data_IF_530612558437
#
_entry.id   IF_530612558437
#
_cell.length_a   1.000
_cell.length_b   1.000
_cell.length_c   1.000
_cell.angle_alpha   90.00
_cell.angle_beta   90.00
_cell.angle_gamma   90.00
#
_symmetry.space_group_name_H-M   'P 1'
#
loop_
_entity.id
_entity.type
_entity.pdbx_description
1 polymer ?
#
# COMPACT_ATOMS: atom_id res chain seq x y z
N UNK A 1 -17.54 23.58 -36.95
CA UNK A 1 -16.95 22.21 -36.91
C UNK A 1 -15.94 22.55 -36.87
N UNK A 2 -14.98 22.42 -38.29
CA UNK A 2 -13.50 22.88 -37.77
C UNK A 2 -12.95 23.09 -36.74
N UNK A 3 -13.53 24.18 -36.43
CA UNK A 3 -12.98 25.25 -35.15
C UNK A 3 -12.84 23.94 -33.66
N UNK A 4 -14.32 23.07 -33.49
CA UNK A 4 -14.46 22.10 -32.58
C UNK A 4 -13.51 20.69 -32.59
N UNK A 5 -13.65 20.49 -33.80
CA UNK A 5 -12.72 19.58 -34.09
C UNK A 5 -11.38 19.65 -33.57
N UNK A 6 -10.34 20.94 -34.21
CA UNK A 6 -9.34 21.76 -33.60
C UNK A 6 -9.26 21.38 -32.19
N UNK A 7 -10.31 22.17 -31.59
CA UNK A 7 -10.58 21.99 -29.84
C UNK A 7 -10.29 20.59 -29.28
N UNK A 8 -10.84 19.82 -30.01
CA UNK A 8 -11.10 18.26 -29.15
C UNK A 8 -9.72 17.94 -29.67
N UNK A 9 -8.86 17.99 -30.95
CA UNK A 9 -8.13 17.09 -31.02
C UNK A 9 -7.08 17.66 -30.18
N UNK A 10 -6.81 19.38 -29.59
CA UNK A 10 -5.82 19.87 -28.79
C UNK A 10 -6.27 19.30 -27.23
N UNK A 11 -7.52 19.20 -27.10
CA UNK A 11 -7.56 18.41 -25.75
C UNK A 11 -7.78 17.03 -25.88
N UNK A 12 -7.74 16.36 -26.86
CA UNK A 12 -7.01 14.67 -27.00
C UNK A 12 -5.40 14.56 -26.74
N UNK A 13 -4.95 15.30 -27.49
CA UNK A 13 -3.19 15.23 -27.90
C UNK A 13 -3.06 16.09 -26.23
N UNK A 14 -3.63 16.95 -25.50
CA UNK A 14 -2.95 17.34 -24.08
C UNK A 14 -3.48 15.82 -23.42
N UNK A 15 -4.74 15.13 -23.87
CA UNK A 15 -4.85 13.82 -22.37
C UNK A 15 -4.08 13.02 -23.31
N UNK A 16 -3.73 12.88 -24.08
CA UNK A 16 -2.51 11.57 -25.10
C UNK A 16 -0.69 11.54 -24.32
N UNK A 17 -0.84 11.74 -22.97
CA UNK A 17 0.15 11.03 -22.16
C UNK A 17 0.18 9.91 -21.13
N UNK A 18 -0.58 9.09 -21.55
CA UNK A 18 -1.30 7.53 -20.49
C UNK A 18 -0.59 6.83 -21.63
N UNK A 19 0.27 6.76 -22.21
CA UNK A 19 1.45 5.32 -22.42
C UNK A 19 1.48 5.20 -20.59
N UNK A 20 1.25 3.37 -19.56
CA UNK A 20 1.25 2.96 -18.78
C UNK A 20 2.95 2.05 -18.90
N UNK A 21 3.92 3.56 -18.60
CA UNK A 21 5.56 3.30 -18.33
C UNK A 21 5.18 3.17 -17.01
N UNK A 22 5.93 1.86 -16.23
CA UNK A 22 5.70 2.06 -14.86
C UNK A 22 6.63 2.69 -13.96
N UNK A 23 7.68 2.98 -14.73
CA UNK A 23 9.01 3.84 -14.30
C UNK A 23 8.90 5.07 -14.35
N UNK A 24 7.59 5.89 -15.24
CA UNK A 24 8.05 7.15 -15.27
C UNK A 24 6.90 7.84 -13.98
N UNK A 25 6.88 8.63 -13.09
CA UNK A 25 6.09 9.28 -12.22
C UNK A 25 5.92 10.31 -12.27
N UNK A 26 4.72 11.19 -11.71
CA UNK A 26 4.46 12.43 -11.75
C UNK A 26 3.90 12.68 -10.08
N UNK A 27 4.94 13.79 -9.98
CA UNK A 27 4.17 14.31 -8.72
C UNK A 27 4.53 15.88 -8.46
N UNK A 28 3.04 16.10 -7.90
CA UNK A 28 2.64 17.60 -8.56
C UNK A 28 3.17 18.30 -9.98
N UNK A 29 4.15 19.06 -9.95
CA UNK A 29 4.67 19.76 -11.18
C UNK A 29 5.75 18.82 -11.04
N UNK A 30 6.57 17.98 -10.77
CA UNK A 30 7.61 17.45 -10.79
C UNK A 30 7.26 15.79 -11.49
N UNK A 31 7.90 15.97 -12.67
CA UNK A 31 8.06 14.18 -13.09
C UNK A 31 9.61 13.82 -13.36
N UNK A 32 9.11 12.32 -13.08
CA UNK A 32 10.19 11.92 -12.98
C UNK A 32 10.69 10.74 -13.64
N UNK A 33 11.71 10.45 -14.53
CA UNK A 33 11.47 9.23 -15.53
C UNK A 33 12.83 8.81 -15.30
N UNK A 34 12.66 7.46 -14.57
CA UNK A 34 13.44 6.60 -14.27
C UNK A 34 13.89 5.37 -15.55
N UNK A 35 13.22 5.60 -16.42
CA UNK A 35 13.49 4.46 -17.96
C UNK A 35 15.02 4.55 -18.27
N UNK A 36 15.61 6.00 -17.75
CA UNK A 36 17.06 6.34 -18.43
C UNK A 36 17.68 5.05 -17.82
N UNK A 37 17.97 4.27 -16.23
CA UNK A 37 18.09 3.45 -15.55
C UNK A 37 18.12 2.05 -16.02
N UNK A 38 16.99 1.99 -17.29
CA UNK A 38 16.79 0.45 -16.98
C UNK A 38 17.92 -0.46 -17.74
N UNK A 39 19.11 0.35 -18.54
CA UNK A 39 19.76 -0.50 -18.74
C UNK A 39 21.12 -0.67 -17.76
N UNK A 40 20.97 -0.51 -16.54
CA UNK A 40 21.96 -0.24 -15.24
C UNK A 40 21.76 -1.27 -14.24
N UNK A 41 22.53 -2.22 -13.84
CA UNK A 41 22.18 -2.89 -12.95
C UNK A 41 23.15 -2.30 -11.76
N UNK A 42 22.32 -2.00 -10.55
CA UNK A 42 23.33 -1.45 -9.10
C UNK A 42 23.52 -2.47 -8.88
N UNK A 43 24.89 -2.93 -8.13
CA UNK A 43 25.41 -3.62 -7.80
C UNK A 43 26.22 -3.14 -5.97
N UNK A 44 25.78 -3.94 -4.95
CA UNK A 44 26.41 -3.37 -4.05
C UNK A 44 26.95 -4.64 -3.35
N UNK A 45 27.72 -4.82 -2.31
CA UNK A 45 28.20 -5.95 -1.47
C UNK A 45 28.60 -5.49 -0.31
N UNK A 46 27.85 -6.20 0.72
CA UNK A 46 28.56 -6.07 1.96
C UNK A 46 29.41 -7.54 2.35
N UNK A 47 30.02 -7.89 3.57
CA UNK A 47 30.42 -9.07 4.07
C UNK A 47 30.00 -10.25 4.24
N UNK A 48 28.65 -10.36 3.37
CA UNK A 48 27.98 -11.96 3.39
C UNK A 48 27.05 -12.19 2.15
N UNK A 49 26.88 -10.59 2.06
CA UNK A 49 26.06 -10.95 0.41
C UNK A 49 26.19 -10.17 -0.66
N UNK A 50 25.95 -10.06 -1.69
CA UNK A 50 25.64 -9.26 -2.81
C UNK A 50 24.52 -9.01 -3.42
N UNK A 51 23.91 -7.67 -3.55
CA UNK A 51 22.70 -7.18 -4.10
C UNK A 51 23.07 -6.67 -5.67
N UNK A 52 22.00 -7.14 -6.50
CA UNK A 52 21.93 -6.54 -7.62
C UNK A 52 20.46 -5.85 -7.85
N UNK A 53 20.63 -4.99 -8.50
CA UNK A 53 19.17 -4.33 -8.08
C UNK A 53 18.80 -3.26 -9.64
N UNK A 54 18.16 -3.98 -10.57
CA UNK A 54 17.35 -2.82 -11.85
C UNK A 54 16.46 -2.11 -11.75
N UNK A 55 16.16 -0.68 -11.86
CA UNK A 55 15.34 0.16 -11.09
C UNK A 55 13.63 -0.31 -11.86
N UNK A 56 14.00 -0.41 -13.01
CA UNK A 56 13.03 -0.11 -14.47
C UNK A 56 13.01 -1.42 -15.63
N UNK A 57 14.01 -2.24 -15.22
CA UNK A 57 14.37 -3.59 -16.33
C UNK A 57 14.28 -4.79 -15.52
N UNK A 58 13.97 -6.03 -15.91
CA UNK A 58 15.16 -6.88 -15.17
C UNK A 58 16.58 -7.45 -14.63
N UNK A 59 16.84 -7.57 -13.71
CA UNK A 59 18.18 -7.88 -13.35
C UNK A 59 18.62 -8.93 -14.49
N UNK A 60 19.85 -8.90 -14.92
CA UNK A 60 20.30 -10.33 -16.07
C UNK A 60 20.42 -11.29 -14.91
N UNK A 61 20.66 -12.75 -15.38
CA UNK A 61 20.67 -13.71 -14.23
C UNK A 61 22.14 -14.07 -14.05
N UNK A 62 23.39 -13.43 -15.00
CA UNK A 62 24.52 -13.39 -14.63
C UNK A 62 25.36 -12.50 -13.29
N UNK A 63 24.13 -11.64 -13.15
CA UNK A 63 24.48 -10.53 -11.69
C UNK A 63 23.56 -11.19 -10.62
N UNK A 64 22.54 -12.53 -10.26
CA UNK A 64 22.36 -13.17 -9.61
C UNK A 64 22.71 -14.38 -9.55
N UNK A 65 23.65 -14.88 -9.32
CA UNK A 65 24.22 -16.01 -9.10
C UNK A 65 24.36 -17.26 -10.45
N UNK A 66 25.13 -18.01 -10.31
CA UNK A 66 25.25 -18.75 -11.54
C UNK A 66 24.79 -20.37 -11.68
N UNK A 67 23.81 -20.51 -10.62
CA UNK A 67 22.55 -21.62 -10.64
C UNK A 67 21.63 -21.31 -10.57
N UNK A 68 20.84 -21.59 -11.78
CA UNK A 68 19.49 -20.76 -11.91
C UNK A 68 18.22 -21.68 -11.65
N UNK A 69 18.21 -22.12 -10.58
CA UNK A 69 17.27 -23.15 -10.00
C UNK A 69 16.11 -22.57 -9.72
N UNK A 70 16.37 -21.10 -9.07
CA UNK A 70 15.45 -20.14 -8.13
C UNK A 70 15.78 -18.80 -8.58
N UNK A 71 15.35 -19.11 -10.28
CA UNK A 71 15.36 -17.55 -11.08
C UNK A 71 14.18 -17.49 -11.61
N UNK A 72 13.30 -16.47 -10.69
CA UNK A 72 11.66 -16.03 -10.95
C UNK A 72 11.83 -15.28 -11.95
N UNK A 73 10.69 -15.80 -13.10
CA UNK A 73 10.06 -14.48 -13.73
C UNK A 73 10.12 -13.28 -13.85
N UNK A 74 10.18 -11.71 -13.55
CA UNK A 74 10.22 -10.97 -13.62
C UNK A 74 10.68 -9.94 -12.66
N UNK A 75 12.06 -10.85 -11.75
CA UNK A 75 12.81 -10.57 -10.83
C UNK A 75 13.84 -9.46 -11.37
N UNK A 76 13.25 -7.84 -10.77
CA UNK A 76 14.35 -6.79 -10.01
C UNK A 76 15.38 -6.23 -9.53
N UNK A 77 15.18 -7.17 -8.63
CA UNK A 77 16.13 -7.30 -7.22
C UNK A 77 16.35 -8.46 -6.88
N UNK A 78 17.75 -9.03 -6.46
CA UNK A 78 18.14 -10.32 -5.51
C UNK A 78 19.35 -10.19 -4.82
N UNK A 79 19.47 -10.89 -3.88
CA UNK A 79 20.81 -11.33 -3.13
C UNK A 79 21.25 -12.97 -3.36
N UNK A 80 22.48 -12.29 -3.18
CA UNK A 80 23.59 -14.03 -3.09
C UNK A 80 24.38 -13.62 -2.02
N UNK A 81 24.59 -15.29 -1.68
CA UNK A 81 25.70 -15.06 -0.41
C UNK A 81 26.81 -14.98 -1.29
N UNK A 82 27.92 -14.13 -0.80
CA UNK A 82 29.31 -14.02 -1.32
C UNK A 82 30.03 -16.13 -0.90
N UNK A 83 30.11 -16.25 0.34
CA UNK A 83 30.73 -17.63 0.49
C UNK A 83 29.70 -18.94 -0.33
N UNK A 84 30.03 -18.97 -1.47
CA UNK A 84 28.92 -20.29 -2.32
C UNK A 84 28.39 -19.81 -3.50
N UNK A 85 29.31 -18.80 -4.23
CA UNK A 85 28.12 -18.52 -5.61
C UNK A 85 26.42 -18.97 -5.89
N UNK A 86 26.13 -19.05 -4.76
CA UNK A 86 24.43 -19.91 -4.61
C UNK A 86 23.65 -18.36 -4.89
N UNK A 87 22.64 -18.46 -5.62
CA UNK A 87 21.43 -17.00 -5.06
C UNK A 87 21.14 -18.25 -4.26
N UNK A 88 20.39 -16.79 -3.43
CA UNK A 88 19.58 -16.83 -2.03
C UNK A 88 18.36 -16.52 -2.25
N UNK A 89 17.80 -15.01 -3.14
CA UNK A 89 16.76 -14.96 -2.47
C UNK A 89 16.08 -13.77 -3.26
N UNK A 90 14.93 -13.78 -4.12
CA UNK A 90 14.61 -12.64 -4.75
C UNK A 90 14.35 -11.51 -3.90
N UNK A 91 14.27 -10.27 -4.24
CA UNK A 91 14.56 -9.37 -3.36
C UNK A 91 13.07 -8.58 -4.01
N UNK A 92 12.79 -8.29 -5.05
CA UNK A 92 11.59 -7.69 -6.03
C UNK A 92 11.28 -8.23 -7.01
N UNK A 93 10.21 -7.64 -7.90
CA UNK A 93 9.79 -8.30 -8.81
C UNK A 93 9.31 -6.59 -9.73
N UNK A 94 9.15 -6.72 -10.70
CA UNK A 94 8.29 -5.74 -11.71
C UNK A 94 6.46 -5.79 -11.73
N UNK A 95 6.12 -4.76 -11.97
CA UNK A 95 4.55 -5.13 -12.21
C UNK A 95 4.71 -5.60 -14.07
N UNK A 96 3.40 -6.61 -13.68
CA UNK A 96 3.17 -6.97 -15.05
C UNK A 96 3.35 -8.70 -15.09
N UNK A 97 4.00 -8.88 -13.96
CA UNK A 97 4.64 -10.74 -14.17
C UNK A 97 3.77 -11.28 -13.09
N UNK A 98 2.80 -10.73 -12.45
CA UNK A 98 1.66 -11.47 -12.03
C UNK A 98 1.73 -11.35 -10.50
N UNK A 99 2.76 -10.53 -9.87
CA UNK A 99 2.70 -10.66 -8.25
C UNK A 99 2.44 -9.50 -8.01
N UNK A 100 1.13 -9.31 -7.24
CA UNK A 100 0.96 -8.57 -6.10
C UNK A 100 1.36 -8.19 -4.88
N UNK A 101 1.55 -7.40 -3.89
CA UNK A 101 1.56 -5.91 -4.53
C UNK A 101 1.92 -5.01 -5.64
N UNK A 102 1.39 -4.78 -6.57
CA UNK A 102 2.29 -3.48 -7.56
C UNK A 102 3.70 -2.73 -6.71
N UNK A 103 4.66 -2.44 -7.89
CA UNK A 103 5.84 -1.41 -7.26
C UNK A 103 4.50 0.17 -6.95
N UNK A 104 5.12 0.65 -5.76
CA UNK A 104 4.57 1.96 -4.98
C UNK A 104 5.55 3.01 -5.26
N UNK A 105 5.23 3.86 -5.73
CA UNK A 105 6.03 5.08 -6.26
C UNK A 105 5.39 6.67 -4.79
N UNK A 106 6.70 7.52 -4.05
CA UNK A 106 6.17 8.06 -3.80
C UNK A 106 7.46 9.24 -4.28
N UNK A 107 7.05 10.38 -3.81
CA UNK A 107 8.13 11.20 -3.63
C UNK A 107 9.10 11.70 -2.02
N UNK A 108 10.28 11.67 -2.41
CA UNK A 108 11.40 11.71 -1.36
C UNK A 108 10.91 12.72 -0.16
N UNK A 109 10.77 12.22 0.97
CA UNK A 109 10.05 12.97 2.21
C UNK A 109 11.43 14.01 2.71
N UNK A 110 12.63 14.19 2.21
CA UNK A 110 13.47 15.05 2.13
C UNK A 110 12.74 16.45 1.48
N UNK A 111 11.50 16.65 0.62
CA UNK A 111 10.98 17.73 -0.30
C UNK A 111 10.96 17.25 -1.59
N UNK A 112 10.04 18.33 -2.00
CA UNK A 112 9.71 18.20 -3.47
C UNK A 112 11.08 18.44 -4.68
N UNK A 113 11.32 17.60 -5.42
CA UNK A 113 12.10 17.78 -6.44
C UNK A 113 14.09 17.38 -5.97
N UNK A 114 13.51 16.56 -4.95
CA UNK A 114 14.92 15.83 -3.95
C UNK A 114 14.93 14.40 -4.52
N UNK A 115 14.03 13.89 -5.03
CA UNK A 115 14.21 12.29 -5.68
C UNK A 115 13.05 11.64 -5.34
N UNK A 116 13.10 10.72 -6.01
CA UNK A 116 11.94 9.45 -5.67
C UNK A 116 11.83 8.18 -5.14
N UNK A 117 11.31 7.68 -4.09
CA UNK A 117 10.77 6.64 -3.37
C UNK A 117 10.44 5.51 -4.21
N UNK A 118 10.63 4.16 -4.61
CA UNK A 118 10.51 3.35 -4.82
C UNK A 118 10.39 1.90 -3.72
N UNK A 119 9.05 1.48 -3.85
CA UNK A 119 8.79 0.48 -2.79
C UNK A 119 8.22 -0.88 -3.21
N UNK A 120 8.65 -1.90 -3.11
CA UNK A 120 8.57 -3.62 -3.36
C UNK A 120 7.98 -4.26 -1.99
N UNK A 121 7.24 -4.83 -2.41
CA UNK A 121 6.34 -5.85 -1.16
C UNK A 121 5.95 -6.61 -1.85
N UNK A 122 6.43 -7.46 -2.99
CA UNK A 122 6.06 -8.78 -4.02
C UNK A 122 6.91 -9.76 -3.10
N UNK A 123 7.87 -9.93 -2.81
CA UNK A 123 9.00 -10.72 -2.62
C UNK A 123 8.67 -11.21 -1.32
N UNK A 124 9.16 -12.85 -1.30
CA UNK A 124 9.12 -12.92 0.47
C UNK A 124 10.74 -13.72 0.71
N UNK A 125 10.71 -13.47 2.17
CA UNK A 125 11.79 -13.52 2.75
C UNK A 125 11.72 -14.52 4.00
N UNK A 126 11.76 -15.81 4.19
CA UNK A 126 11.46 -17.07 4.58
C UNK A 126 9.91 -17.15 5.16
N UNK A 127 9.48 -16.97 4.32
CA UNK A 127 8.30 -16.94 3.92
C UNK A 127 7.34 -15.76 4.67
N UNK A 128 7.91 -14.75 4.96
CA UNK A 128 6.97 -13.14 5.52
C UNK A 128 7.68 -12.56 4.23
N UNK A 129 6.71 -11.46 3.93
CA UNK A 129 6.44 -10.53 3.10
C UNK A 129 8.11 -9.75 2.92
N UNK A 130 8.66 -10.07 1.85
CA UNK A 130 10.30 -9.16 2.05
C UNK A 130 9.49 -7.42 1.59
N UNK A 131 10.00 -6.20 2.63
CA UNK A 131 9.67 -4.93 2.41
C UNK A 131 10.93 -4.36 1.86
N UNK A 132 11.71 -4.09 0.30
CA UNK A 132 12.40 -3.22 -0.06
C UNK A 132 11.83 -1.31 -0.24
N UNK A 133 12.67 -0.93 -0.07
CA UNK A 133 12.56 0.53 -0.06
C UNK A 133 13.92 1.11 -0.50
N UNK A 134 13.73 1.71 -1.76
CA UNK A 134 15.00 2.01 -2.80
C UNK A 134 14.48 3.66 -2.70
N UNK A 135 15.54 4.75 -2.08
CA UNK A 135 15.13 5.62 -2.34
C UNK A 135 16.21 6.68 -3.28
N UNK A 136 15.85 6.80 -4.21
CA UNK A 136 16.19 7.74 -5.56
C UNK A 136 16.60 9.08 -4.93
N UNK A 137 18.12 9.62 -4.82
CA UNK A 137 18.80 11.07 -4.37
C UNK A 137 18.67 11.75 -6.29
N UNK A 138 18.12 12.92 -6.23
CA UNK A 138 18.36 13.52 -7.81
C UNK A 138 20.18 14.04 -6.92
N UNK A 139 21.31 13.36 -7.80
CA UNK A 139 22.56 13.94 -7.78
C UNK A 139 22.90 14.29 -9.42
N UNK A 140 22.83 15.91 -10.10
CA UNK A 140 23.15 16.05 -10.83
C UNK A 140 24.63 16.24 -11.48
N UNK A 141 25.34 15.92 -10.55
CA UNK A 141 26.36 15.41 -10.30
C UNK A 141 27.06 13.87 -11.26
N UNK A 142 26.39 12.69 -10.71
CA UNK A 142 26.34 11.52 -11.39
C UNK A 142 25.36 11.19 -12.32
N UNK A 143 25.97 11.31 -13.70
CA UNK A 143 25.67 10.97 -14.91
C UNK A 143 25.40 9.62 -15.10
N UNK A 144 26.05 8.05 -14.00
CA UNK A 144 25.58 6.83 -14.61
C UNK A 144 25.70 6.46 -13.17
N UNK A 145 24.81 5.75 -11.82
CA UNK A 145 24.86 5.25 -10.68
C UNK A 145 24.89 3.83 -11.05
N UNK A 146 26.16 3.43 -10.67
CA UNK A 146 26.84 1.66 -10.39
C UNK A 146 26.90 0.95 -9.15
N UNK A 147 26.61 2.35 -8.05
CA UNK A 147 26.64 1.49 -6.54
C UNK A 147 25.43 1.83 -5.95
N UNK A 148 25.24 1.22 -4.81
CA UNK A 148 23.54 1.28 -3.99
C UNK A 148 24.61 1.09 -2.68
N UNK A 149 24.06 1.72 -1.58
CA UNK A 149 23.75 1.64 -0.61
C UNK A 149 22.61 0.89 -0.13
N UNK A 150 22.81 -0.57 0.86
CA UNK A 150 21.96 -1.54 1.26
C UNK A 150 22.13 -1.32 2.93
N UNK A 151 21.35 -1.53 3.79
CA UNK A 151 21.03 -1.43 4.59
C UNK A 151 19.71 -2.89 4.98
N UNK A 152 20.38 -3.77 5.46
CA UNK A 152 18.99 -5.33 6.20
C UNK A 152 19.44 -4.76 7.76
N UNK A 153 17.64 -4.67 7.95
CA UNK A 153 17.05 -4.50 9.15
C UNK A 153 16.74 -5.98 9.15
N UNK A 154 16.87 -6.56 10.86
CA UNK A 154 16.14 -8.18 11.15
C UNK A 154 15.35 -8.39 10.64
N UNK A 155 14.00 -7.38 9.82
CA UNK A 155 12.87 -7.71 10.16
C UNK A 155 12.90 -8.08 7.93
N UNK A 156 13.58 -8.85 7.54
CA UNK A 156 13.65 -8.60 5.93
C UNK A 156 13.13 -7.08 5.36
N UNK A 157 13.97 -6.04 6.07
CA UNK A 157 13.44 -5.01 5.21
C UNK A 157 15.26 -4.32 4.87
N UNK A 158 15.03 -4.07 3.71
CA UNK A 158 16.20 -3.34 2.96
C UNK A 158 15.62 -2.03 2.46
N UNK A 159 16.97 -1.01 3.33
CA UNK A 159 16.69 0.47 2.96
C UNK A 159 17.72 0.63 1.40
N UNK A 160 17.54 0.79 0.13
CA UNK A 160 18.64 0.72 -0.55
C UNK A 160 18.77 2.59 -0.82
N UNK A 161 19.57 3.15 -0.78
CA UNK A 161 19.66 4.23 -1.43
C UNK A 161 20.94 4.36 -2.77
N UNK A 162 20.56 5.46 -3.89
CA UNK A 162 21.02 5.38 -5.17
C UNK A 162 21.07 7.09 -5.49
N UNK A 163 22.29 6.98 -5.88
CA UNK A 163 22.58 8.84 -6.16
C UNK A 163 22.75 9.13 -7.59
N UNK A 164 21.46 9.73 -8.44
CA UNK A 164 21.52 9.51 -9.84
C UNK A 164 20.62 10.89 -10.37
N UNK A 165 21.62 11.21 -11.61
CA UNK A 165 21.03 12.68 -12.29
C UNK A 165 19.85 12.60 -13.02
N UNK A 166 19.66 10.76 -12.99
CA UNK A 166 17.79 10.68 -13.64
C UNK A 166 17.03 10.80 -12.38
N UNK A 167 17.21 10.98 -11.42
CA UNK A 167 16.08 10.77 -10.28
C UNK A 167 16.11 12.15 -10.06
N UNK A 168 16.77 13.41 -10.61
CA UNK A 168 16.31 14.75 -10.83
C UNK A 168 14.83 14.59 -11.98
N UNK A 169 13.88 16.18 -11.02
CA UNK A 169 12.50 16.18 -11.96
C UNK A 169 13.03 16.55 -13.06
N UNK A 170 12.41 15.78 -14.33
CA UNK A 170 12.41 16.50 -15.55
C UNK A 170 11.85 17.98 -15.77
N UNK A 171 12.30 19.25 -16.08
CA UNK A 171 11.65 20.51 -16.17
C UNK A 171 10.48 20.05 -17.44
N UNK A 172 9.19 19.85 -16.97
CA UNK A 172 8.44 19.00 -17.87
C UNK A 172 6.80 19.82 -17.73
N UNK A 173 6.92 20.94 -18.08
CA UNK A 173 5.43 21.71 -17.64
C UNK A 173 5.02 22.73 -19.31
N UNK A 174 4.21 23.04 -19.80
CA UNK A 174 3.98 23.89 -20.64
C UNK A 174 3.65 25.15 -19.77
N UNK A 175 4.59 26.12 -19.60
CA UNK A 175 4.15 27.39 -18.42
C UNK A 175 3.17 27.37 -18.71
N UNK A 176 2.04 28.20 -17.51
CA UNK A 176 0.89 28.63 -18.06
C UNK A 176 0.79 30.27 -18.40
N UNK A 177 1.97 30.62 -19.01
CA UNK A 177 1.86 31.64 -19.71
C UNK A 177 1.77 30.90 -21.18
N UNK A 178 2.54 30.02 -21.91
CA UNK A 178 2.52 28.94 -22.76
C UNK A 178 1.00 28.60 -23.07
N UNK A 179 0.24 28.21 -22.24
CA UNK A 179 -1.00 27.81 -22.59
C UNK A 179 -1.88 29.05 -22.50
N UNK A 180 -1.53 30.43 -22.28
CA UNK A 180 -2.65 31.59 -22.20
C UNK A 180 -2.21 31.90 -23.53
N UNK A 181 -1.04 32.00 -24.09
CA UNK A 181 -0.47 32.45 -25.15
C UNK A 181 -1.31 31.65 -26.63
N UNK A 182 -1.27 30.54 -26.46
CA UNK A 182 -1.92 29.40 -27.59
C UNK A 182 -3.27 29.90 -27.31
N UNK A 183 -4.26 29.87 -26.54
CA UNK A 183 -5.42 30.51 -26.39
C UNK A 183 -5.46 31.82 -27.07
N UNK A 184 -4.52 32.59 -26.89
CA UNK A 184 -4.60 34.12 -27.40
C UNK A 184 -4.62 33.84 -28.99
N UNK A 185 -3.32 33.31 -29.41
CA UNK A 185 -3.02 33.05 -30.71
C UNK A 185 -4.84 32.20 -31.83
N UNK A 186 -5.10 31.17 -31.00
CA UNK A 186 -6.61 30.94 -31.61
C UNK A 186 -7.69 31.55 -31.06
N UNK A 187 -8.02 32.20 -30.56
CA UNK A 187 -9.00 33.79 -30.57
C UNK A 187 -8.83 34.79 -31.48
N UNK A 188 -7.30 34.84 -31.82
CA UNK A 188 -7.03 35.66 -32.91
C UNK A 188 -7.43 34.91 -34.57
N UNK A 189 -6.89 34.05 -34.64
CA UNK A 189 -7.39 33.13 -35.98
C UNK A 189 -9.08 33.04 -36.21
N UNK A 190 -9.47 32.96 -34.79
CA UNK A 190 -11.48 33.20 -35.06
C UNK A 190 -11.10 34.59 -35.26
N UNK A 191 -11.15 35.76 -34.81
CA UNK A 191 -11.00 36.80 -35.66
C UNK A 191 -11.29 37.34 -36.84
N UNK A 192 -9.97 36.84 -37.18
CA UNK A 192 -9.82 37.31 -38.78
C UNK A 192 -10.30 36.22 -39.66
N UNK A 193 -10.92 35.13 -39.32
CA UNK A 193 -11.91 34.05 -39.90
C UNK A 193 -13.23 34.68 -39.97
N UNK A 194 -13.96 35.24 -39.07
CA UNK A 194 -15.29 35.99 -38.67
C UNK A 194 -14.93 36.83 -38.88
N UNK A 195 -14.43 38.09 -39.20
CA UNK A 195 -14.70 39.03 -39.32
C UNK A 195 -14.07 39.38 -40.58
N UNK A 196 -13.49 38.88 -41.74
CA UNK A 196 -12.99 38.55 -43.19
C UNK A 196 -14.26 38.11 -43.62
N UNK A 197 -14.76 37.09 -43.01
CA UNK A 197 -16.58 36.89 -43.14
C UNK A 197 -17.33 37.89 -43.54
N UNK A 198 -17.20 38.52 -42.14
CA UNK A 198 -18.16 40.08 -42.25
C UNK A 198 -18.04 40.72 -43.08
N UNK A 199 -16.86 41.23 -43.24
CA UNK A 199 -16.56 42.35 -44.11
C UNK A 199 -16.59 42.04 -45.39
N UNK A 200 -16.39 40.40 -46.12
CA UNK A 200 -16.83 39.96 -47.50
C UNK A 200 -18.09 40.04 -47.73
N UNK A 201 -19.30 39.58 -46.76
CA UNK A 201 -20.40 38.86 -47.19
C UNK A 201 -21.75 40.32 -46.72
N UNK A 202 -20.85 41.00 -45.99
CA UNK A 202 -22.18 42.29 -45.47
C UNK A 202 -21.57 43.59 -46.06
N UNK A 203 -20.29 43.66 -46.10
CA UNK A 203 -19.77 45.33 -46.60
C UNK A 203 -19.20 45.18 -47.96
N UNK A 204 -19.30 44.00 -48.43
CA UNK A 204 -18.65 43.92 -49.98
C UNK A 204 -17.35 44.48 -49.98
N UNK A 205 -16.44 44.40 -49.44
CA UNK A 205 -15.33 45.27 -49.24
C UNK A 205 -14.33 43.89 -49.92
N UNK A 206 -13.25 44.64 -50.87
CA UNK A 206 -12.35 43.69 -51.81
C UNK A 206 -11.01 43.81 -51.46
N UNK A 207 -10.36 43.25 -51.53
CA UNK A 207 -8.21 43.44 -51.39
C UNK A 207 -7.85 43.51 -49.95
N UNK A 208 -7.17 44.40 -49.32
CA UNK A 208 -6.55 44.62 -48.17
C UNK A 208 -7.92 45.03 -47.31
N UNK A 209 -8.73 45.76 -47.53
CA UNK A 209 -9.54 46.51 -46.59
C UNK A 209 -10.67 45.40 -46.34
N UNK A 210 -10.47 43.79 -46.51
CA UNK A 210 -11.28 42.74 -45.80
C UNK A 210 -10.84 42.25 -43.90
N UNK A 211 -9.18 42.76 -43.77
CA UNK A 211 -8.79 42.43 -42.83
C UNK A 211 -9.58 43.38 -41.59
N UNK A 212 -10.11 42.94 -40.51
CA UNK A 212 -10.80 43.82 -39.45
C UNK A 212 -9.62 44.61 -38.20
N UNK A 213 -9.81 45.95 -38.63
CA UNK A 213 -9.14 46.89 -37.67
C UNK A 213 -7.81 46.63 -38.27
N UNK A 214 -7.30 46.67 -39.38
CA UNK A 214 -6.34 46.71 -40.12
C UNK A 214 -5.21 47.94 -39.64
N UNK A 215 -5.05 49.06 -39.02
CA UNK A 215 -4.92 49.84 -38.66
C UNK A 215 -3.92 49.57 -37.33
N UNK A 216 -4.80 49.06 -36.24
CA UNK A 216 -4.33 48.24 -34.78
C UNK A 216 -3.54 47.30 -35.34
N UNK A 217 -3.80 46.12 -36.24
CA UNK A 217 -2.46 45.33 -36.36
C UNK A 217 -1.50 45.27 -37.26
N UNK A 218 -1.56 46.71 -38.09
CA UNK A 218 -0.15 47.50 -38.46
C UNK A 218 0.80 47.62 -37.33
N UNK A 219 0.26 48.64 -36.57
CA UNK A 219 0.45 49.26 -35.33
C UNK A 219 1.20 48.18 -34.18
N UNK A 220 0.34 47.51 -33.79
CA UNK A 220 0.71 46.30 -33.55
C UNK A 220 2.00 45.39 -33.74
N UNK A 221 2.29 45.02 -35.42
CA UNK A 221 3.36 44.62 -35.66
C UNK A 221 4.38 45.33 -35.58
N UNK A 222 4.49 46.72 -35.44
CA UNK A 222 5.49 47.60 -35.68
C UNK A 222 5.83 47.78 -34.27
N UNK A 223 5.08 47.74 -32.87
CA UNK A 223 5.62 47.98 -31.56
C UNK A 223 6.37 46.19 -31.61
N UNK A 224 5.91 45.22 -32.43
CA UNK A 224 6.16 43.88 -32.07
C UNK A 224 7.59 43.96 -32.17
N UNK A 225 7.91 44.55 -33.73
CA UNK A 225 8.99 44.55 -34.47
C UNK A 225 10.70 45.10 -33.51
N UNK A 226 9.90 46.66 -33.24
CA UNK A 226 10.38 47.14 -32.25
C UNK A 226 10.78 46.95 -30.84
N UNK A 227 10.26 46.26 -29.99
CA UNK A 227 10.58 45.48 -28.87
C UNK A 227 11.42 44.19 -29.16
N UNK A 228 11.59 43.28 -30.39
CA UNK A 228 12.51 42.83 -30.91
C UNK A 228 14.07 43.24 -31.26
N UNK A 229 13.76 44.08 -31.84
CA UNK A 229 14.92 44.61 -32.60
C UNK A 229 15.47 45.24 -31.19
N UNK A 230 14.72 45.68 -29.72
CA UNK A 230 15.49 46.58 -28.58
C UNK A 230 16.21 45.13 -28.04
N UNK A 231 15.21 44.05 -27.90
CA UNK A 231 16.05 43.06 -26.92
C UNK A 231 17.36 42.37 -27.94
N UNK A 232 16.93 42.25 -29.02
CA UNK A 232 18.18 41.57 -29.91
C UNK A 232 19.44 42.56 -29.22
N UNK A 233 19.18 44.01 -29.40
CA UNK A 233 20.16 44.79 -29.37
C UNK A 233 20.82 44.86 -28.12
N UNK A 234 20.05 45.04 -27.08
CA UNK A 234 20.19 44.40 -25.32
C UNK A 234 21.26 43.14 -25.55
N UNK A 235 20.17 42.22 -26.08
CA UNK A 235 21.52 40.90 -25.59
C UNK A 235 23.04 40.91 -26.82
N UNK A 236 22.80 41.57 -27.57
CA UNK A 236 24.06 41.37 -28.33
C UNK A 236 24.97 42.36 -27.72
N UNK A 237 24.19 43.67 -27.06
CA UNK A 237 25.47 44.88 -26.67
C UNK A 237 25.66 44.42 -24.99
N UNK A 238 25.14 43.13 -24.47
CA UNK A 238 25.50 42.74 -22.98
C UNK A 238 26.68 42.09 -23.32
N UNK A 239 27.45 41.80 -24.17
CA UNK A 239 28.82 40.95 -24.68
C UNK A 239 29.77 42.68 -24.96
N UNK A 240 29.85 43.69 -24.93
CA UNK A 240 30.75 44.74 -25.00
C UNK A 240 30.83 45.56 -23.81
N UNK A 241 31.78 45.28 -23.22
CA UNK A 241 31.94 46.08 -21.53
C UNK A 241 32.45 47.39 -22.21
N UNK A 242 31.44 48.35 -21.95
CA UNK A 242 31.46 49.34 -22.03
C UNK A 242 32.59 50.15 -21.51
N UNK A 243 33.26 50.93 -22.67
CA UNK A 243 34.34 52.31 -22.22
C UNK A 243 33.60 53.26 -21.31
N UNK A 244 34.01 53.74 -20.43
CA UNK A 244 33.74 55.15 -19.45
C UNK A 244 33.66 56.07 -20.08
N UNK A 245 32.66 57.19 -20.75
CA UNK A 245 32.93 58.49 -21.00
C UNK A 245 32.26 59.51 -20.03
N UNK A 246 33.00 59.90 -19.03
CA UNK A 246 32.17 60.80 -18.29
C UNK A 246 31.50 62.24 -19.06
N UNK A 247 30.34 62.26 -18.83
CA UNK A 247 29.31 63.31 -18.86
C UNK A 247 28.94 63.96 -18.01
N UNK A 248 28.53 65.09 -18.25
CA UNK A 248 27.96 66.25 -16.49
C UNK A 248 26.36 65.80 -16.33
N UNK A 249 25.92 64.39 -16.17
CA UNK A 249 24.98 63.45 -15.90
C UNK A 249 25.00 63.00 -13.93
N UNK A 250 26.08 63.00 -13.59
CA UNK A 250 26.73 62.13 -12.47
C UNK A 250 25.59 62.62 -11.49
N UNK A 251 25.75 64.47 -11.32
CA UNK A 251 25.06 65.13 -10.29
C UNK A 251 23.69 65.20 -10.10
N UNK A 252 22.93 65.01 -11.01
CA UNK A 252 21.53 64.70 -10.92
C UNK A 252 21.15 62.86 -11.15
N UNK A 253 22.13 62.08 -12.02
CA UNK A 253 21.91 60.35 -11.58
C UNK A 253 21.73 60.72 -10.03
N UNK A 254 23.24 61.15 -9.09
CA UNK A 254 23.60 60.72 -7.53
C UNK A 254 21.96 61.41 -7.11
N UNK A 255 21.60 62.40 -7.49
CA UNK A 255 19.72 62.84 -6.38
C UNK A 255 18.83 62.41 -6.45
N UNK A 256 18.95 61.52 -8.21
CA UNK A 256 17.48 60.37 -8.24
C UNK A 256 17.77 58.95 -7.41
N UNK A 257 19.11 58.91 -7.47
CA UNK A 257 19.06 57.51 -7.07
C UNK A 257 19.57 57.98 -5.09
N UNK A 258 19.97 58.52 -4.99
CA UNK A 258 19.56 58.73 -3.36
C UNK A 258 17.86 59.47 -2.87
N UNK A 259 16.79 59.75 -3.69
CA UNK A 259 15.79 59.84 -3.90
C UNK A 259 15.09 58.07 -3.55
N UNK A 260 15.63 57.43 -4.75
CA UNK A 260 15.25 56.15 -4.64
C UNK A 260 15.47 55.09 -3.56
N UNK A 261 17.06 55.51 -2.98
CA UNK A 261 17.30 54.89 -2.07
C UNK A 261 16.21 54.99 -0.68
N UNK A 262 16.13 55.90 -0.70
CA UNK A 262 15.07 56.55 0.52
C UNK A 262 13.84 55.97 0.13
N UNK A 263 13.49 56.02 -0.86
CA UNK A 263 12.22 55.05 -1.07
C UNK A 263 12.10 53.98 -1.11
N UNK A 264 13.03 52.76 -1.33
CA UNK A 264 13.25 51.67 -1.54
C UNK A 264 13.75 51.54 0.32
N UNK A 265 14.01 52.31 1.20
CA UNK A 265 14.49 51.93 2.77
C UNK A 265 13.09 52.28 3.26
N UNK A 266 12.23 53.09 2.82
CA UNK A 266 11.21 53.17 3.39
C UNK A 266 9.89 51.86 3.02
N UNK A 267 10.08 51.30 1.69
CA UNK A 267 9.31 49.75 1.32
C UNK A 267 10.16 48.92 2.49
N UNK A 268 11.28 48.71 2.65
CA UNK A 268 11.67 47.69 3.19
C UNK A 268 11.63 47.72 4.54
N UNK A 269 11.43 48.73 5.01
CA UNK A 269 11.15 49.27 6.72
C UNK A 269 9.54 48.52 6.70
N UNK A 270 9.01 48.78 5.89
CA UNK A 270 7.41 48.39 5.63
C UNK A 270 7.17 46.98 5.48
N UNK A 271 7.89 46.49 4.62
CA UNK A 271 7.90 44.79 4.21
C UNK A 271 8.24 44.19 5.27
N UNK A 272 9.45 44.79 6.34
CA UNK A 272 10.29 44.39 7.42
C UNK A 272 8.95 44.18 8.75
N UNK A 273 8.00 45.17 9.02
CA UNK A 273 6.98 45.32 9.52
C UNK A 273 5.96 44.35 9.33
N UNK A 274 5.35 44.20 7.90
CA UNK A 274 4.25 43.59 7.81
C UNK A 274 4.62 42.32 7.74
N UNK A 275 6.22 42.00 7.18
CA UNK A 275 6.80 40.21 7.59
C UNK A 275 6.60 40.05 8.82
N UNK A 276 6.71 40.54 10.19
CA UNK A 276 6.81 40.36 11.50
C UNK A 276 5.14 40.12 11.64
N UNK A 277 4.47 40.97 11.80
CA UNK A 277 3.00 40.92 12.09
C UNK A 277 2.30 39.40 11.34
N UNK A 278 3.10 38.90 10.11
CA UNK A 278 2.38 38.18 9.61
C UNK A 278 3.04 36.66 10.29
N UNK A 279 4.12 36.63 10.53
CA UNK A 279 5.34 35.43 11.55
C UNK A 279 4.81 35.56 12.71
N UNK A 280 4.41 36.23 13.73
CA UNK A 280 3.70 36.57 15.15
C UNK A 280 2.47 35.53 14.73
N UNK A 281 1.40 36.45 14.07
CA UNK A 281 0.21 35.91 13.85
C UNK A 281 0.30 34.09 13.21
N UNK A 282 1.24 33.53 12.16
CA UNK A 282 1.38 32.47 11.97
C UNK A 282 1.67 32.05 13.17
N UNK A 283 2.71 32.14 14.23
CA UNK A 283 2.90 31.65 15.37
C UNK A 283 1.79 31.28 15.70
N UNK A 284 1.20 32.11 16.37
CA UNK A 284 0.37 31.89 17.36
C UNK A 284 -0.74 30.90 16.55
N UNK A 285 -1.21 31.43 15.44
CA UNK A 285 -2.07 30.25 14.77
C UNK A 285 -1.08 28.65 14.82
N UNK A 286 -0.23 28.24 14.47
CA UNK A 286 0.43 27.00 14.91
C UNK A 286 0.51 26.68 16.16
N UNK A 287 0.80 27.57 17.08
CA UNK A 287 0.43 27.03 18.50
C UNK A 287 -0.65 26.72 19.01
N UNK A 288 -1.66 27.07 18.71
CA UNK A 288 -3.50 26.87 19.01
C UNK A 288 -3.84 25.72 18.28
N UNK A 289 -3.07 25.54 17.17
CA UNK A 289 -3.52 23.80 15.98
C UNK A 289 -2.38 22.62 16.83
N UNK A 290 -1.43 23.34 17.17
CA UNK A 290 -0.55 22.18 18.44
C UNK A 290 -1.07 22.31 19.74
N UNK A 291 -1.65 23.13 20.28
CA UNK A 291 -2.38 22.45 22.19
C UNK A 291 -3.66 22.13 21.56
N UNK A 292 -4.54 22.29 20.31
CA UNK A 292 -5.27 21.97 20.15
C UNK A 292 -5.32 20.25 19.57
N UNK A 293 -3.96 19.94 19.04
CA UNK A 293 -3.54 18.79 18.61
C UNK A 293 -3.44 17.76 20.14
N UNK A 294 -2.24 18.32 20.38
CA UNK A 294 -2.16 17.93 22.31
C UNK A 294 -3.53 17.12 22.98
N UNK A 295 -4.55 18.26 23.07
CA UNK A 295 -5.42 17.71 23.94
C UNK A 295 -6.41 16.89 23.01
N UNK A 296 -6.79 16.88 21.73
CA UNK A 296 -7.18 15.56 21.19
C UNK A 296 -6.38 14.47 21.24
N UNK A 297 -5.19 14.29 21.49
CA UNK A 297 -3.93 13.61 21.73
C UNK A 297 -4.94 13.05 23.35
N UNK A 298 -4.66 13.79 24.38
CA UNK A 298 -4.70 13.27 25.28
C UNK A 298 -6.53 12.84 25.62
N UNK A 299 -7.63 13.33 24.83
CA UNK A 299 -8.50 12.63 25.00
C UNK A 299 -9.06 11.39 24.70
N UNK A 300 -8.03 11.18 23.49
CA UNK A 300 -7.70 9.77 23.00
C UNK A 300 -7.23 8.90 24.13
N UNK A 301 -6.03 9.15 24.25
CA UNK A 301 -5.35 8.03 25.61
C UNK A 301 -6.25 8.01 26.73
N UNK A 302 -7.42 9.14 27.07
CA UNK A 302 -8.10 8.75 28.22
C UNK A 302 -9.14 7.96 27.82
N UNK A 303 -9.64 8.09 26.61
CA UNK A 303 -10.90 6.92 26.08
C UNK A 303 -10.56 5.75 25.99
N UNK A 304 -9.06 5.46 25.36
CA UNK A 304 -8.53 3.79 25.29
C UNK A 304 -8.33 3.52 26.49
N UNK A 305 -7.91 4.41 27.75
CA UNK A 305 -7.55 3.65 28.96
C UNK A 305 -9.09 3.31 29.70
N UNK A 306 -10.08 4.10 29.67
CA UNK A 306 -11.13 3.71 30.22
C UNK A 306 -12.13 2.33 29.27
N UNK A 307 -11.62 2.62 28.45
CA UNK A 307 -12.08 1.03 27.74
C UNK A 307 -10.69 0.02 27.91
N UNK A 308 -9.81 -0.29 28.33
CA UNK A 308 -9.06 -1.17 28.49
C UNK A 308 -9.58 -1.60 30.47
N UNK A 309 -9.99 -0.39 31.24
CA UNK A 309 -10.52 -0.82 31.96
C UNK A 309 -11.59 -1.80 32.75
N UNK A 310 -12.47 -1.16 31.62
CA UNK A 310 -13.75 -2.08 31.33
C UNK A 310 -13.36 -3.23 30.56
N UNK A 311 -12.77 -3.32 29.90
CA UNK A 311 -12.21 -4.77 28.98
C UNK A 311 -11.63 -5.74 30.34
N UNK A 312 -10.61 -5.12 31.21
CA UNK A 312 -10.30 -6.06 32.51
C UNK A 312 -11.63 -6.26 33.21
N UNK A 313 -12.01 -5.45 33.41
CA UNK A 313 -13.42 -5.96 34.50
C UNK A 313 -14.32 -7.19 33.73
N UNK A 314 -14.80 -6.81 32.63
CA UNK A 314 -15.63 -7.55 31.80
C UNK A 314 -14.63 -9.12 31.87
N UNK A 315 -13.59 -8.86 31.43
CA UNK A 315 -12.84 -10.64 31.58
C UNK A 315 -12.93 -10.92 33.26
N UNK A 316 -12.66 -10.25 34.29
CA UNK A 316 -12.68 -10.93 35.19
C UNK A 316 -14.17 -11.03 35.79
N UNK A 317 -14.73 -10.61 35.08
CA UNK A 317 -16.45 -11.29 35.81
C UNK A 317 -16.76 -12.62 35.08
N UNK A 318 -16.31 -12.56 33.33
CA UNK A 318 -15.97 -13.66 32.50
C UNK A 318 -15.56 -14.61 33.51
N UNK A 319 -14.30 -14.64 33.66
CA UNK A 319 -13.20 -15.29 34.59
C UNK A 319 -14.30 -16.43 35.71
N UNK A 320 -15.03 -15.19 36.82
CA UNK A 320 -15.66 -15.80 38.34
C UNK A 320 -16.71 -16.28 37.51
N UNK A 321 -17.54 -15.94 36.14
CA UNK A 321 -18.79 -16.85 36.13
C UNK A 321 -18.20 -18.45 35.52
N UNK A 322 -17.07 -18.43 34.73
CA UNK A 322 -16.86 -19.56 34.43
C UNK A 322 -16.57 -20.53 35.72
N UNK A 323 -15.67 -20.26 36.49
CA UNK A 323 -15.79 -20.86 37.69
C UNK A 323 -16.72 -21.13 38.19
N UNK A 324 -17.82 -20.45 38.38
CA UNK A 324 -18.86 -20.81 39.14
C UNK A 324 -19.44 -22.11 38.11
N UNK A 325 -19.76 -22.01 37.35
CA UNK A 325 -19.96 -22.75 35.91
C UNK A 325 -19.24 -24.34 36.25
N UNK A 326 -18.03 -24.19 36.09
CA UNK A 326 -17.43 -25.06 36.34
C UNK A 326 -17.37 -26.00 37.89
N UNK A 327 -17.84 -24.89 38.73
CA UNK A 327 -18.06 -25.96 40.31
C UNK A 327 -19.41 -26.44 40.42
N UNK A 328 -20.65 -26.18 39.69
CA UNK A 328 -21.60 -26.47 39.34
C UNK A 328 -21.71 -27.79 38.55
N UNK A 329 -20.61 -27.80 37.38
CA UNK A 329 -20.44 -28.88 36.50
C UNK A 329 -19.67 -30.11 37.64
N UNK A 330 -18.52 -29.67 37.93
CA UNK A 330 -17.87 -31.20 38.97
C UNK A 330 -18.78 -31.18 40.26
N UNK A 331 -20.37 -30.44 40.92
CA UNK A 331 -20.89 -31.04 42.25
C UNK A 331 -22.23 -31.60 40.44
N UNK A 332 -22.29 -31.74 40.12
CA UNK A 332 -23.64 -32.04 39.45
C UNK A 332 -22.80 -33.81 38.72
N UNK A 333 -21.45 -33.29 38.51
CA UNK A 333 -20.83 -34.94 37.78
C UNK A 333 -20.70 -35.73 39.33
N UNK A 334 -20.05 -34.87 40.23
CA UNK A 334 -20.21 -36.29 41.78
C UNK A 334 -21.02 -36.40 41.96
N UNK A 335 -22.35 -35.75 42.12
CA UNK A 335 -23.86 -36.21 42.13
C UNK A 335 -24.21 -37.52 41.47
N UNK A 336 -24.00 -37.00 39.91
CA UNK A 336 -24.06 -38.27 39.01
C UNK A 336 -23.28 -39.64 39.11
N UNK A 337 -22.14 -39.38 39.96
CA UNK A 337 -21.13 -40.30 39.71
C UNK A 337 -21.69 -41.46 41.30
N UNK A 338 -22.08 -40.54 42.29
CA UNK A 338 -23.00 -41.29 43.17
C UNK A 338 -23.86 -41.88 42.66
N UNK A 339 -24.91 -41.76 41.98
CA UNK A 339 -26.17 -42.04 41.41
C UNK A 339 -25.60 -43.32 40.60
N UNK A 340 -24.61 -43.62 39.99
CA UNK A 340 -24.14 -44.38 39.16
C UNK A 340 -23.18 -45.27 40.20
N UNK A 341 -22.97 -45.32 41.28
CA UNK A 341 -22.51 -46.31 42.23
C UNK A 341 -23.30 -47.09 43.28
N UNK A 342 -24.60 -46.39 43.41
CA UNK A 342 -25.70 -46.93 43.85
C UNK A 342 -26.20 -47.93 42.67
N UNK A 343 -26.74 -47.67 42.04
CA UNK A 343 -27.04 -48.82 40.94
C UNK A 343 -26.07 -49.75 40.34
N UNK A 344 -24.91 -49.50 40.45
CA UNK A 344 -23.83 -50.36 40.17
C UNK A 344 -24.07 -51.80 41.22
N UNK A 345 -23.53 -50.69 42.59
CA UNK A 345 -23.82 -51.79 43.97
C UNK A 345 -25.00 -52.56 43.53
N UNK A 346 -26.32 -52.31 43.09
CA UNK A 346 -27.76 -52.50 43.59
C UNK A 346 -27.65 -53.84 42.09
N UNK A 347 -27.33 -53.35 40.82
CA UNK A 347 -26.83 -54.71 40.01
C UNK A 347 -26.04 -55.84 40.28
N UNK A 348 -25.36 -55.29 41.33
CA UNK A 348 -23.93 -56.06 42.00
C UNK A 348 -24.90 -57.37 42.54
N UNK A 349 -25.57 -56.63 43.45
CA UNK A 349 -26.17 -57.37 44.72
C UNK A 349 -27.58 -58.45 43.94
N UNK A 350 -28.23 -57.64 42.74
CA UNK A 350 -28.70 -58.47 42.38
C UNK A 350 -28.43 -59.65 41.48
N UNK A 351 -27.57 -59.56 41.48
CA UNK A 351 -26.46 -60.91 40.35
C UNK A 351 -26.53 -61.64 41.10
N UNK A 352 -25.64 -61.43 42.48
CA UNK A 352 -25.57 -61.92 43.90
C UNK A 352 -26.39 -63.47 44.28
N UNK A 353 -27.60 -62.34 44.25
CA UNK A 353 -29.14 -63.01 44.77
C UNK A 353 -29.33 -63.89 43.65
N UNK A 354 -29.59 -63.17 42.81
CA UNK A 354 -29.40 -64.45 41.61
C UNK A 354 -28.86 -65.73 41.30
N UNK A 355 -27.68 -65.98 41.58
CA UNK A 355 -26.67 -66.54 41.72
C UNK A 355 -26.95 -67.74 43.19
N UNK A 356 -27.39 -67.01 43.68
CA UNK A 356 -28.10 -67.80 45.76
C UNK A 356 -29.02 -68.76 44.98
N UNK A 357 -30.49 -68.16 44.55
CA UNK A 357 -31.09 -68.73 43.98
C UNK A 357 -30.91 -70.02 42.82
N UNK A 358 -29.76 -69.67 42.16
CA UNK A 358 -29.72 -70.80 41.40
C UNK A 358 -29.36 -72.06 41.91
N UNK A 359 -28.33 -71.63 43.04
CA UNK A 359 -27.66 -72.53 43.66
C UNK A 359 -28.60 -73.50 44.49
N UNK A 360 -29.43 -72.72 45.06
CA UNK A 360 -30.58 -73.28 45.55
C UNK A 360 -31.42 -74.45 45.50
N UNK A 361 -31.42 -73.87 43.81
CA UNK A 361 -32.68 -74.88 42.99
C UNK A 361 -31.66 -75.56 41.99
N UNK A 362 -30.16 -75.84 42.08
CA UNK A 362 -29.55 -76.23 42.14
C UNK A 362 -29.16 -77.78 43.28
N UNK A 363 -29.29 -77.41 43.88
CA UNK A 363 -29.39 -78.23 45.18
C UNK A 363 -30.79 -78.68 45.78
N UNK A 364 -31.71 -78.38 45.12
CA UNK A 364 -33.17 -78.98 45.39
C UNK A 364 -33.47 -79.84 44.33
N UNK A 365 -32.84 -79.96 42.95
CA UNK A 365 -32.78 -80.46 42.03
C UNK A 365 -32.15 -82.13 42.02
N UNK A 366 -30.98 -81.26 43.15
CA UNK A 366 -29.90 -83.01 43.34
C UNK A 366 -30.50 -83.20 43.98
N UNK A 367 -31.43 -82.93 45.16
CA UNK A 367 -32.25 -83.62 46.12
C UNK A 367 -33.44 -84.36 45.71
N UNK A 368 -34.50 -84.04 44.85
CA UNK A 368 -35.53 -84.51 43.88
C UNK A 368 -34.67 -85.59 42.99
N UNK A 369 -33.62 -85.42 42.13
CA UNK A 369 -33.15 -86.34 41.45
C UNK A 369 -32.54 -87.53 42.39
N UNK A 370 -32.20 -87.64 43.31
CA UNK A 370 -31.76 -88.74 44.63
C UNK A 370 -33.04 -89.12 45.08
N UNK A 371 -34.48 -88.31 45.19
CA UNK A 371 -35.37 -88.93 45.84
C UNK A 371 -36.35 -89.79 44.57
N UNK A 372 -35.83 -89.45 43.18
CA UNK A 372 -36.69 -90.22 41.97
C UNK A 372 -35.74 -91.50 42.03
N UNK A 373 -33.91 -91.24 42.06
CA UNK A 373 -33.54 -92.85 42.01
C UNK A 373 -33.95 -93.42 43.42
N UNK A 374 -33.90 -93.03 44.61
CA UNK A 374 -34.56 -94.05 45.75
C UNK A 374 -35.98 -94.89 44.73
N UNK A 375 -36.81 -93.95 44.45
CA UNK A 375 -37.98 -94.70 44.18
C UNK A 375 -37.75 -95.46 42.79
N UNK A 376 -37.25 -94.95 42.30
CA UNK A 376 -36.62 -96.10 40.91
C UNK A 376 -36.12 -97.56 41.37
N UNK A 377 -35.10 -97.64 42.33
CA UNK A 377 -34.65 -98.48 43.49
C UNK A 377 -35.85 -99.26 44.18
N UNK A 378 -36.51 -98.50 44.58
CA UNK A 378 -37.97 -99.53 45.29
C UNK A 378 -38.56 -100.43 44.61
N UNK A 379 -39.08 -99.20 42.86
CA UNK A 379 -39.86 -99.67 42.23
C UNK A 379 -39.29 -100.82 41.38
N UNK A 380 -38.02 -100.90 41.08
CA UNK A 380 -37.09 -101.87 40.83
C UNK A 380 -37.11 -103.60 42.05
N UNK A 381 -36.70 -103.48 42.92
CA UNK A 381 -37.07 -104.36 43.97
C UNK A 381 -38.35 -105.19 44.22
N UNK A 382 -39.31 -104.21 44.29
CA UNK A 382 -40.56 -104.19 44.30
C UNK A 382 -40.95 -104.93 43.14
N UNK A 383 -41.48 -106.74 42.39
CA UNK A 383 -41.87 -107.03 41.02
C UNK A 383 -43.34 -106.28 40.86
N UNK A 384 -43.67 -105.21 40.77
CA UNK A 384 -45.06 -104.58 41.06
C UNK A 384 -44.76 -104.57 39.18
N UNK A 385 -45.82 -105.71 38.85
CA UNK A 385 -46.28 -106.07 37.42
C UNK A 385 -47.55 -104.42 37.35
N UNK A 386 -46.67 -103.72 36.39
CA UNK A 386 -47.87 -102.72 35.81
C UNK A 386 -49.22 -102.98 36.03
N UNK A 387 -50.39 -102.54 36.94
CA UNK A 387 -51.66 -103.08 36.45
C UNK A 387 -51.77 -102.70 35.11
N UNK A 388 -51.73 -103.49 34.11
CA UNK A 388 -52.54 -102.78 33.01
C UNK A 388 -54.30 -102.92 33.27
N UNK A 389 -54.96 -101.46 33.70
CA UNK A 389 -55.98 -101.87 33.31
C UNK A 389 -56.33 -101.32 32.05
N UNK A 390 -56.58 -102.45 31.55
CA UNK A 390 -56.74 -102.53 29.93
C UNK A 390 -58.01 -101.26 29.40
N UNK A 391 -57.50 -100.54 28.51
CA UNK A 391 -58.24 -99.64 27.80
C UNK A 391 -59.35 -99.85 27.83
N UNK A 392 -60.51 -99.30 28.72
CA UNK A 392 -62.02 -99.54 28.90
C UNK A 392 -61.94 -99.30 27.33
N UNK A 393 -62.79 -100.33 26.59
CA UNK A 393 -63.40 -100.35 25.30
C UNK A 393 -64.53 -99.23 25.49
N UNK A 394 -64.35 -97.58 24.80
CA UNK A 394 -65.54 -97.17 24.99
C UNK A 394 -66.38 -97.48 23.59
N UNK A 395 -67.48 -97.86 24.17
CA UNK A 395 -68.55 -98.84 23.19
C UNK A 395 -69.45 -97.18 22.36
N UNK A 396 -68.69 -96.96 21.00
CA UNK A 396 -69.02 -95.90 20.42
C UNK A 396 -70.64 -96.14 20.21
N UNK A 397 -71.93 -95.70 20.77
CA UNK A 397 -73.03 -95.54 20.32
C UNK A 397 -73.20 -94.27 20.16
#
# INVERSE_FOLDING_TARGET
MLLFYLIVILFNIIQIDCSLETCRQTFGSNKYDLNQLNHITLISEDKTFRYAFNPCDLVPIDKCGKNSGSFEQGMTACQERILGTKFESPMGFLDGYGKLPNLEFSENPQGPGTGIVMIMRNAKCNGVERFVHVTFICDKSIKQPTTMNVIEDPMCKFMITVQAAEACPLKGGISGGAIFIIILIVLIIIYFICGILYNRVKQNQTGLELIPNRSFWLLLGELFLTGCKFTWNFIHNLGQGTSSSKMPYESEAAKEWARREQEWDREKELREKLMRQVMDERQEQVMGKLQALKEQQRETYERRRALIQDMEQARKYDLIEKQKQMKEREEKKQDLQKQISIVQQERAQSQLDLEKQDAIEREEKKQMDQLVRKQKAVISATTVEPKFYGRRRVNWD
#
